data_IF_457275557607
#
_entry.id   IF_457275557607
#
_cell.length_a   1.000
_cell.length_b   1.000
_cell.length_c   1.000
_cell.angle_alpha   90.00
_cell.angle_beta   90.00
_cell.angle_gamma   90.00
#
_symmetry.space_group_name_H-M   'P 1'
#
loop_
_entity.id
_entity.type
_entity.pdbx_description
1 polymer ?
#
# COMPACT_ATOMS: atom_id res chain seq x y z
N UNK A 1 23.21 39.01 -74.94
CA UNK A 1 22.92 39.57 -73.31
C UNK A 1 24.43 40.35 -72.94
N UNK A 2 24.39 41.77 -72.69
CA UNK A 2 25.33 42.62 -72.28
C UNK A 2 25.95 42.13 -71.13
N UNK A 3 27.20 42.00 -71.13
CA UNK A 3 28.34 41.69 -69.83
C UNK A 3 27.78 42.31 -68.36
N UNK A 4 27.19 43.63 -68.62
CA UNK A 4 26.74 44.32 -67.61
C UNK A 4 25.67 43.74 -66.91
N UNK A 5 24.54 43.55 -67.73
CA UNK A 5 22.98 42.77 -67.17
C UNK A 5 23.85 40.99 -66.91
N UNK A 6 24.33 40.31 -66.62
CA UNK A 6 25.02 39.25 -65.99
C UNK A 6 25.82 39.50 -64.72
N UNK A 7 26.34 41.08 -64.83
CA UNK A 7 26.76 41.70 -63.37
C UNK A 7 25.67 41.91 -62.21
N UNK A 8 25.02 42.47 -62.94
CA UNK A 8 23.99 42.99 -61.71
C UNK A 8 23.11 41.82 -61.47
N UNK A 9 22.88 40.52 -62.26
CA UNK A 9 22.18 39.49 -61.87
C UNK A 9 23.03 38.80 -60.53
N UNK A 10 24.44 38.54 -60.83
CA UNK A 10 25.26 37.95 -60.13
C UNK A 10 25.61 38.53 -58.50
N UNK A 11 25.23 39.89 -58.79
CA UNK A 11 25.62 40.96 -57.94
C UNK A 11 24.00 41.17 -56.53
N UNK A 12 22.52 40.74 -57.52
CA UNK A 12 21.82 40.87 -56.91
C UNK A 12 21.04 39.33 -56.00
N UNK A 13 22.14 38.18 -56.97
CA UNK A 13 21.89 36.66 -56.41
C UNK A 13 22.89 36.64 -55.02
N UNK A 14 24.07 37.07 -55.09
CA UNK A 14 24.82 37.62 -53.83
C UNK A 14 24.09 38.27 -52.81
N UNK A 15 23.48 38.87 -53.22
CA UNK A 15 23.10 39.99 -51.96
C UNK A 15 21.59 39.39 -51.29
N UNK A 16 21.29 38.61 -52.33
CA UNK A 16 19.83 37.41 -51.61
C UNK A 16 20.28 36.23 -51.02
N UNK A 17 21.54 35.86 -51.17
CA UNK A 17 22.51 34.76 -50.53
C UNK A 17 22.76 35.65 -49.68
N UNK A 18 23.64 36.54 -49.00
CA UNK A 18 23.94 36.79 -47.74
C UNK A 18 23.28 37.65 -47.01
N UNK A 19 21.80 37.99 -47.61
CA UNK A 19 20.99 38.41 -46.84
C UNK A 19 20.10 36.99 -46.28
N UNK A 20 19.75 36.11 -47.26
CA UNK A 20 19.11 34.90 -46.39
C UNK A 20 19.89 33.73 -45.41
N UNK A 21 21.24 33.99 -45.71
CA UNK A 21 22.56 33.47 -44.62
C UNK A 21 22.61 33.96 -43.48
N UNK A 22 22.27 35.56 -43.47
CA UNK A 22 22.27 36.57 -42.50
C UNK A 22 21.24 36.80 -42.00
N UNK A 23 20.16 36.51 -42.55
CA UNK A 23 18.99 36.11 -41.65
C UNK A 23 18.85 34.52 -40.78
N UNK A 24 19.32 33.62 -42.02
CA UNK A 24 19.34 32.80 -40.87
C UNK A 24 20.39 32.12 -39.87
N UNK A 25 22.07 33.14 -39.59
CA UNK A 25 22.32 33.17 -38.43
C UNK A 25 21.91 34.01 -37.62
N UNK A 26 21.29 34.87 -38.03
CA UNK A 26 20.35 35.68 -36.75
C UNK A 26 18.90 34.93 -36.43
N UNK A 27 18.41 34.06 -37.17
CA UNK A 27 17.82 32.78 -36.64
C UNK A 27 18.16 31.88 -35.68
N UNK A 28 19.60 31.58 -36.19
CA UNK A 28 20.64 30.50 -35.31
C UNK A 28 21.04 31.26 -34.06
N UNK A 29 21.62 32.47 -34.03
CA UNK A 29 21.60 33.34 -32.99
C UNK A 29 20.36 33.66 -31.81
N UNK A 30 19.41 33.50 -32.06
CA UNK A 30 18.00 34.18 -31.60
C UNK A 30 17.40 32.83 -31.07
N UNK A 31 17.75 31.42 -31.49
CA UNK A 31 17.97 30.03 -30.79
C UNK A 31 18.67 29.62 -29.81
N UNK A 32 20.34 30.27 -30.01
CA UNK A 32 21.40 29.99 -28.93
C UNK A 32 20.90 31.06 -27.72
N UNK A 33 20.13 31.94 -27.00
CA UNK A 33 20.13 32.15 -25.96
C UNK A 33 19.60 30.33 -25.21
N UNK A 34 20.73 29.49 -24.79
CA UNK A 34 20.62 28.49 -24.27
C UNK A 34 19.62 29.30 -22.88
N UNK A 35 18.36 28.62 -22.25
CA UNK A 35 18.23 29.01 -20.96
C UNK A 35 18.68 28.14 -20.45
N UNK A 36 19.48 28.63 -19.19
CA UNK A 36 20.37 27.66 -18.13
C UNK A 36 19.44 27.49 -17.26
N UNK A 37 18.18 27.49 -17.39
CA UNK A 37 16.60 26.58 -16.82
C UNK A 37 17.04 25.15 -16.89
N UNK A 38 17.46 24.66 -15.52
CA UNK A 38 17.52 22.98 -15.45
C UNK A 38 16.63 22.71 -16.37
N UNK A 39 16.56 21.73 -17.64
CA UNK A 39 15.93 20.69 -18.10
C UNK A 39 14.92 20.01 -17.46
N UNK A 40 14.00 20.40 -17.48
CA UNK A 40 12.68 19.46 -16.69
C UNK A 40 12.65 17.58 -16.60
N UNK A 41 13.14 17.04 -15.69
CA UNK A 41 13.29 15.71 -15.89
C UNK A 41 11.74 15.33 -16.11
N UNK A 42 10.99 14.56 -16.96
CA UNK A 42 9.63 13.84 -16.83
C UNK A 42 10.10 12.66 -16.56
N UNK A 43 9.30 11.83 -16.00
CA UNK A 43 8.80 10.15 -15.75
C UNK A 43 7.95 9.91 -15.59
N UNK A 44 7.78 8.81 -16.62
CA UNK A 44 5.63 8.14 -16.30
C UNK A 44 6.36 7.01 -15.52
N UNK A 45 5.78 7.77 -14.11
CA UNK A 45 4.89 6.58 -13.23
C UNK A 45 4.01 5.57 -13.53
N UNK A 46 3.93 4.06 -13.31
CA UNK A 46 3.23 3.26 -14.29
C UNK A 46 2.73 2.62 -12.43
N UNK A 47 1.50 1.72 -12.46
CA UNK A 47 0.38 1.80 -11.44
C UNK A 47 0.10 2.51 -10.16
N UNK A 48 -0.68 2.54 -9.44
CA UNK A 48 -1.05 3.35 -8.68
C UNK A 48 -0.21 3.59 -7.86
N UNK A 49 0.69 4.89 -7.26
CA UNK A 49 1.50 4.96 -6.40
C UNK A 49 0.82 6.37 -5.53
N UNK A 50 1.24 6.18 -4.27
CA UNK A 50 0.63 7.53 -3.81
C UNK A 50 2.17 8.66 -3.63
N UNK A 51 1.40 9.72 -3.14
CA UNK A 51 2.26 11.23 -2.75
C UNK A 51 2.56 11.80 -2.16
N UNK A 52 3.24 12.05 -0.79
CA UNK A 52 3.17 12.30 0.61
C UNK A 52 3.73 13.91 0.69
N UNK A 53 3.10 14.70 1.67
CA UNK A 53 3.68 16.09 1.99
C UNK A 53 4.85 16.28 2.01
N UNK A 54 5.64 15.12 2.82
CA UNK A 54 7.26 14.76 2.69
C UNK A 54 7.91 13.25 2.71
N UNK A 55 9.17 13.63 2.77
CA UNK A 55 9.59 12.23 2.56
C UNK A 55 9.61 11.34 3.68
N UNK A 56 8.42 10.86 4.13
CA UNK A 56 7.84 10.15 5.21
C UNK A 56 6.86 9.13 4.81
N UNK A 57 6.78 8.09 4.79
CA UNK A 57 5.78 6.88 4.72
C UNK A 57 4.29 6.84 5.81
N UNK A 58 4.35 7.76 6.92
CA UNK A 58 3.89 7.94 7.54
C UNK A 58 2.99 9.83 7.51
N UNK A 59 3.55 10.39 6.45
CA UNK A 59 2.79 11.74 6.26
C UNK A 59 2.06 11.85 5.35
N UNK A 60 1.17 12.80 5.88
CA UNK A 60 0.23 13.31 5.19
C UNK A 60 0.07 12.79 3.54
N UNK A 61 -1.02 11.97 3.32
CA UNK A 61 -0.44 12.17 1.24
C UNK A 61 -1.50 13.25 0.84
N UNK A 62 -0.60 13.80 -0.38
CA UNK A 62 -1.29 14.19 -1.61
C UNK A 62 -2.20 14.44 -1.84
N UNK A 63 -1.95 12.76 -2.95
CA UNK A 63 -2.89 12.48 -3.84
C UNK A 63 -2.38 10.83 -4.24
N UNK A 64 -3.58 10.07 -4.40
CA UNK A 64 -3.54 9.07 -5.02
C UNK A 64 -3.20 8.94 -6.38
N UNK A 65 -2.16 8.11 -6.88
CA UNK A 65 -2.27 8.62 -8.76
C UNK A 65 -2.12 7.24 -9.21
N UNK A 66 -2.88 7.20 -10.28
CA UNK A 66 -2.94 6.25 -11.70
C UNK A 66 -1.78 6.93 -12.55
N UNK A 67 -1.06 5.41 -12.99
CA UNK A 67 -0.39 5.68 -14.07
C UNK A 67 -0.06 7.13 -14.95
N UNK A 68 0.81 8.19 -14.71
CA UNK A 68 0.93 9.05 -15.39
C UNK A 68 2.46 9.57 -15.38
N UNK A 69 2.21 10.98 -15.89
CA UNK A 69 4.15 11.26 -16.02
C UNK A 69 3.59 12.60 -15.33
N UNK A 70 5.19 12.73 -14.25
CA UNK A 70 5.57 13.51 -13.26
C UNK A 70 6.72 13.89 -13.74
N UNK A 71 6.81 15.62 -13.17
CA UNK A 71 8.24 16.13 -13.73
C UNK A 71 8.97 15.89 -12.12
N UNK A 72 10.29 15.33 -11.74
CA UNK A 72 10.89 15.44 -11.05
C UNK A 72 11.60 16.81 -10.73
N UNK A 73 11.22 17.45 -9.67
CA UNK A 73 11.69 18.35 -8.98
C UNK A 73 12.60 18.19 -7.81
N UNK A 74 12.99 17.33 -6.79
CA UNK A 74 14.17 17.54 -6.25
C UNK A 74 14.28 15.83 -6.15
N UNK A 75 16.01 15.09 -6.52
CA UNK A 75 16.37 14.11 -6.00
C UNK A 75 17.08 14.00 -4.64
N UNK A 76 16.62 12.98 -4.08
CA UNK A 76 17.14 12.66 -2.85
C UNK A 76 18.09 11.42 -2.99
N UNK A 77 19.47 11.35 -2.09
CA UNK A 77 19.90 10.55 -1.81
C UNK A 77 19.70 9.01 -1.38
N UNK A 78 18.50 8.86 -0.77
CA UNK A 78 17.87 7.72 0.34
C UNK A 78 17.01 7.49 -0.31
N UNK A 79 16.33 8.13 -1.69
CA UNK A 79 15.18 7.39 -2.94
C UNK A 79 14.36 8.04 -3.29
N UNK A 80 13.99 8.96 -2.24
CA UNK A 80 12.87 10.16 -2.49
C UNK A 80 12.97 10.92 -3.31
N UNK A 81 11.89 11.62 -3.96
CA UNK A 81 11.82 12.60 -5.19
C UNK A 81 10.53 13.41 -5.00
N UNK A 82 10.89 14.82 -4.92
CA UNK A 82 9.89 15.49 -5.01
C UNK A 82 9.44 15.41 -6.24
N UNK A 83 8.07 15.50 -6.22
CA UNK A 83 7.44 15.56 -7.74
C UNK A 83 6.61 16.68 -8.54
N UNK A 84 6.25 16.71 -9.74
CA UNK A 84 5.15 17.67 -9.51
C UNK A 84 4.37 17.31 -10.95
N UNK A 85 2.85 16.98 -10.64
CA UNK A 85 1.52 16.66 -11.75
C UNK A 85 0.74 17.61 -11.17
N UNK A 86 -0.10 17.43 -12.86
CA UNK A 86 -1.25 18.65 -12.35
C UNK A 86 -1.41 19.66 -12.05
N UNK A 87 -0.68 20.62 -11.76
CA UNK A 87 -0.61 21.09 -10.95
C UNK A 87 -0.12 21.10 -9.29
N UNK A 88 -0.14 19.97 -9.20
CA UNK A 88 -0.25 19.36 -7.37
C UNK A 88 1.51 18.81 -7.34
N UNK A 89 2.09 18.97 -5.64
CA UNK A 89 3.67 18.82 -5.77
C UNK A 89 3.34 18.06 -4.63
N UNK A 90 4.42 16.97 -4.46
CA UNK A 90 4.50 15.69 -3.58
C UNK A 90 5.74 14.57 -3.62
N UNK A 91 5.92 14.11 -2.43
CA UNK A 91 7.24 13.26 -2.18
C UNK A 91 6.41 11.91 -2.82
N UNK A 92 7.40 11.25 -3.39
CA UNK A 92 7.50 10.17 -3.83
C UNK A 92 8.75 9.18 -3.41
N UNK A 93 8.62 7.77 -3.05
CA UNK A 93 9.84 7.00 -2.68
C UNK A 93 10.15 6.27 -3.97
N UNK A 94 11.77 6.84 -4.64
CA UNK A 94 11.89 5.95 -5.89
C UNK A 94 13.52 5.82 -5.66
N UNK A 95 13.71 4.73 -5.78
CA UNK A 95 15.51 4.63 -5.78
C UNK A 95 15.69 4.07 -7.25
N UNK A 96 16.70 5.26 -7.64
CA UNK A 96 17.14 4.81 -9.30
C UNK A 96 18.63 4.73 -8.64
N UNK A 97 19.04 3.36 -8.32
CA UNK A 97 20.73 2.62 -8.25
C UNK A 97 20.54 1.59 -9.15
N UNK A 98 21.79 1.79 -9.63
CA UNK A 98 22.15 0.68 -10.91
C UNK A 98 22.35 -0.17 -9.70
N UNK A 99 21.71 -1.60 -10.45
CA UNK A 99 22.31 -3.25 -9.72
C UNK A 99 21.96 -3.62 -10.91
N UNK A 100 23.47 -4.76 -10.36
CA UNK A 100 24.19 -6.06 -11.45
C UNK A 100 22.80 -7.28 -11.51
N UNK A 101 22.32 -7.59 -12.77
CA UNK A 101 21.40 -8.50 -12.71
C UNK A 101 22.82 -9.93 -13.32
N UNK A 102 23.00 -11.07 -12.35
CA UNK A 102 23.46 -12.23 -12.79
C UNK A 102 22.87 -13.48 -13.76
N UNK A 103 21.81 -12.80 -14.00
CA UNK A 103 21.28 -13.83 -14.90
C UNK A 103 19.51 -13.14 -15.86
N UNK A 104 18.90 -13.65 -16.54
CA UNK A 104 17.75 -13.11 -17.40
C UNK A 104 16.86 -13.41 -16.27
N UNK A 105 16.03 -12.20 -16.55
CA UNK A 105 14.74 -11.85 -15.34
C UNK A 105 13.94 -11.72 -15.97
N UNK A 106 12.25 -11.67 -15.60
CA UNK A 106 11.09 -11.38 -16.31
C UNK A 106 10.85 -10.24 -15.95
N UNK A 107 10.39 -9.57 -16.94
CA UNK A 107 9.78 -8.23 -17.27
C UNK A 107 8.18 -8.22 -17.33
N UNK A 108 7.68 -7.33 -15.78
CA UNK A 108 5.95 -7.10 -16.09
C UNK A 108 5.60 -5.57 -16.33
N UNK A 109 4.60 -5.83 -16.98
CA UNK A 109 4.06 -4.25 -17.00
C UNK A 109 3.39 -3.87 -15.73
N UNK A 110 2.82 -4.83 -14.63
CA UNK A 110 2.58 -4.61 -13.10
C UNK A 110 2.85 -5.52 -12.30
N UNK A 111 3.40 -5.16 -11.14
CA UNK A 111 3.20 -5.96 -9.89
C UNK A 111 2.25 -7.21 -9.84
N UNK A 112 1.06 -7.13 -10.28
CA UNK A 112 0.09 -7.73 -10.55
C UNK A 112 -0.47 -9.02 -11.47
N UNK A 113 1.05 -8.90 -12.47
CA UNK A 113 0.83 -9.11 -13.95
C UNK A 113 1.33 -10.98 -13.21
N UNK A 114 0.70 -11.73 -14.10
CA UNK A 114 0.67 -12.82 -14.15
C UNK A 114 1.37 -13.71 -14.89
N UNK A 115 1.21 -12.44 -16.17
CA UNK A 115 2.47 -12.98 -17.78
C UNK A 115 3.58 -12.09 -17.47
N UNK A 116 5.10 -12.95 -18.08
CA UNK A 116 5.95 -11.94 -18.80
C UNK A 116 5.41 -11.43 -19.64
N UNK A 117 6.08 -10.07 -19.37
CA UNK A 117 5.54 -8.99 -20.54
C UNK A 117 7.06 -9.36 -21.98
N UNK A 118 8.04 -8.75 -20.88
CA UNK A 118 9.25 -9.60 -21.64
C UNK A 118 10.23 -9.93 -20.77
N UNK A 119 11.57 -9.96 -21.40
CA UNK A 119 13.13 -10.87 -20.76
C UNK A 119 14.23 -9.45 -20.49
N UNK A 120 14.97 -9.04 -19.64
CA UNK A 120 15.68 -8.22 -19.50
C UNK A 120 17.07 -9.62 -19.33
N UNK A 121 18.27 -9.22 -20.07
CA UNK A 121 19.17 -9.95 -19.89
C UNK A 121 20.17 -9.61 -19.05
N UNK A 122 21.26 -10.63 -18.23
CA UNK A 122 21.86 -10.24 -17.31
C UNK A 122 23.05 -9.15 -18.13
N UNK A 123 23.36 -8.27 -16.65
CA UNK A 123 24.05 -6.81 -16.99
C UNK A 123 23.82 -5.54 -15.78
N UNK A 124 24.07 -4.33 -16.23
CA UNK A 124 23.95 -3.62 -15.33
C UNK A 124 22.14 -2.99 -15.51
N UNK A 125 21.14 -2.71 -14.99
CA UNK A 125 20.06 -2.34 -14.91
C UNK A 125 19.59 -0.88 -13.94
N UNK A 126 18.92 -0.29 -14.36
CA UNK A 126 18.62 0.98 -13.31
C UNK A 126 17.00 0.91 -12.74
N UNK A 127 17.33 0.61 -11.73
CA UNK A 127 16.44 0.41 -10.69
C UNK A 127 15.88 2.07 -10.15
N UNK A 128 14.48 2.01 -10.73
CA UNK A 128 13.50 3.29 -10.52
C UNK A 128 13.28 3.45 -8.92
N UNK A 129 12.25 2.23 -8.47
CA UNK A 129 11.48 1.92 -7.74
C UNK A 129 11.61 0.46 -6.67
N UNK A 130 11.23 0.42 -5.87
CA UNK A 130 11.29 -0.71 -5.23
C UNK A 130 9.99 -1.23 -4.23
N UNK A 131 9.62 -2.07 -4.52
CA UNK A 131 8.34 -2.54 -3.42
C UNK A 131 8.59 -4.05 -3.45
N UNK A 132 9.71 -4.60 -1.67
CA UNK A 132 9.65 -5.78 -1.79
C UNK A 132 10.57 -6.22 -2.43
N UNK A 133 10.34 -7.32 -3.57
CA UNK A 133 11.56 -7.99 -4.53
C UNK A 133 10.87 -7.77 -5.67
N UNK A 134 10.09 -6.61 -5.89
CA UNK A 134 9.80 -6.28 -7.26
C UNK A 134 11.05 -5.14 -7.05
N UNK A 135 11.24 -4.55 -8.59
CA UNK A 135 12.03 -3.38 -9.04
C UNK A 135 11.53 -2.95 -10.08
N UNK A 136 10.84 -1.79 -10.25
CA UNK A 136 10.83 -0.86 -11.55
C UNK A 136 11.94 -0.59 -12.15
N UNK A 137 12.66 -1.12 -12.86
CA UNK A 137 13.33 -0.84 -14.11
C UNK A 137 13.61 -0.17 -15.18
N UNK A 138 14.14 0.53 -15.22
CA UNK A 138 14.22 1.22 -17.07
C UNK A 138 14.73 0.59 -18.16
N UNK A 139 13.57 0.52 -19.16
CA UNK A 139 13.75 -0.35 -20.34
C UNK A 139 13.87 0.67 -21.44
N UNK A 140 14.00 0.04 -22.51
CA UNK A 140 14.36 1.29 -23.91
C UNK A 140 12.74 1.54 -24.13
N UNK A 141 11.60 0.16 -23.88
CA UNK A 141 10.34 0.36 -23.81
C UNK A 141 9.77 1.44 -22.40
N UNK A 142 10.12 1.76 -21.72
CA UNK A 142 9.25 2.09 -20.62
C UNK A 142 9.74 1.51 -18.99
N UNK A 143 9.27 1.94 -18.14
CA UNK A 143 9.64 1.53 -17.17
C UNK A 143 8.62 -0.17 -16.85
N UNK A 144 9.25 -0.84 -16.33
CA UNK A 144 8.80 -2.36 -15.95
C UNK A 144 9.16 -2.66 -15.03
N UNK A 145 8.38 -3.40 -14.72
CA UNK A 145 8.56 -4.47 -13.17
C UNK A 145 9.58 -5.79 -13.25
N UNK A 146 10.48 -5.97 -12.45
CA UNK A 146 11.69 -6.81 -12.88
C UNK A 146 10.77 -7.41 -10.81
N UNK A 147 10.92 -8.92 -11.01
CA UNK A 147 11.17 -9.55 -9.61
C UNK A 147 12.60 -10.44 -9.64
N UNK A 148 12.64 -10.40 -8.70
CA UNK A 148 14.52 -11.12 -8.22
C UNK A 148 14.23 -11.82 -8.03
N UNK A 149 13.27 -12.71 -7.43
CA UNK A 149 13.07 -13.95 -6.92
C UNK A 149 12.28 -14.67 -8.21
N UNK A 150 12.19 -15.79 -7.89
CA UNK A 150 11.27 -17.17 -9.01
C UNK A 150 10.24 -17.07 -8.12
N UNK A 151 8.80 -16.67 -9.32
CA UNK A 151 7.62 -16.61 -8.63
C UNK A 151 7.14 -18.14 -9.12
N UNK A 152 6.52 -18.56 -8.27
CA UNK A 152 5.74 -19.78 -8.13
C UNK A 152 4.58 -19.53 -9.06
N UNK A 153 4.57 -20.58 -9.86
CA UNK A 153 3.14 -20.78 -10.38
C UNK A 153 1.62 -20.34 -9.25
N UNK A 154 0.85 -19.56 -10.21
CA UNK A 154 -0.54 -19.50 -9.39
C UNK A 154 -1.22 -20.38 -9.74
N UNK A 155 -1.39 -21.60 -10.58
CA UNK A 155 -1.79 -22.41 -11.12
C UNK A 155 -2.18 -23.43 -9.29
N UNK A 156 -1.44 -23.76 -9.00
CA UNK A 156 -2.01 -24.72 -7.63
C UNK A 156 -3.03 -23.35 -6.63
N UNK A 157 -2.74 -22.19 -6.74
CA UNK A 157 -3.31 -21.71 -5.83
C UNK A 157 -5.00 -21.25 -6.21
N UNK A 158 -4.89 -21.24 -7.75
CA UNK A 158 -5.91 -21.15 -8.74
C UNK A 158 -7.00 -22.40 -8.72
N UNK A 159 -6.34 -23.36 -8.63
CA UNK A 159 -6.74 -24.51 -8.80
C UNK A 159 -7.50 -25.42 -7.42
N UNK A 160 -6.61 -24.63 -6.45
CA UNK A 160 -7.56 -24.59 -4.83
C UNK A 160 -8.34 -23.92 -4.77
N UNK A 161 -7.97 -22.67 -4.65
CA UNK A 161 -9.32 -21.95 -4.77
C UNK A 161 -10.89 -21.87 -5.39
N UNK A 162 -10.67 -22.58 -6.85
CA UNK A 162 -11.84 -22.95 -7.91
C UNK A 162 -12.28 -24.00 -7.19
N UNK A 163 -11.84 -25.09 -6.79
CA UNK A 163 -12.08 -26.26 -6.20
C UNK A 163 -13.01 -25.98 -5.15
N UNK A 164 -13.06 -25.10 -4.07
CA UNK A 164 -13.94 -25.14 -2.57
C UNK A 164 -15.33 -24.79 -3.55
N UNK A 165 -15.53 -25.67 -2.58
CA UNK A 165 -17.30 -25.87 -2.53
C UNK A 165 -18.53 -24.74 -2.07
N UNK A 166 -17.51 -23.59 -1.70
CA UNK A 166 -18.09 -22.61 -1.22
C UNK A 166 -16.76 -20.63 -1.69
N UNK A 167 -17.94 -19.93 -0.76
CA UNK A 167 -17.45 -18.72 -1.31
C UNK A 167 -16.56 -17.50 -0.46
N UNK A 168 -15.27 -17.85 -0.83
CA UNK A 168 -14.32 -16.84 0.10
C UNK A 168 -13.55 -15.81 -0.80
N UNK A 169 -13.35 -14.25 -0.23
CA UNK A 169 -12.60 -13.89 -0.69
C UNK A 169 -10.90 -13.80 0.14
N UNK A 170 -10.04 -13.88 -0.50
CA UNK A 170 -8.72 -14.46 0.09
C UNK A 170 -7.87 -13.18 -0.18
N UNK A 171 -7.02 -13.14 -0.02
CA UNK A 171 -5.56 -11.79 0.13
C UNK A 171 -4.49 -12.41 0.79
N UNK A 172 -3.60 -12.60 -0.03
CA UNK A 172 -2.38 -13.71 0.70
C UNK A 172 -1.10 -12.56 -0.40
N UNK A 173 0.20 -12.32 0.59
CA UNK A 173 1.35 -12.03 0.34
C UNK A 173 2.44 -12.34 1.08
N UNK A 174 3.05 -12.68 0.70
CA UNK A 174 4.48 -12.93 1.05
C UNK A 174 5.05 -11.79 1.37
N UNK A 175 6.05 -11.77 2.69
CA UNK A 175 6.85 -10.09 2.61
C UNK A 175 8.22 -10.06 2.76
N UNK A 176 8.64 -11.05 2.41
CA UNK A 176 10.66 -11.15 1.93
C UNK A 176 10.11 -10.91 0.12
N UNK A 177 9.35 -11.62 -0.10
CA UNK A 177 9.45 -11.85 -1.99
C UNK A 177 8.72 -11.16 -2.47
N UNK A 178 7.33 -10.16 -2.01
CA UNK A 178 6.52 -9.32 -2.15
C UNK A 178 5.19 -10.10 -2.74
N UNK A 179 5.74 -11.46 -2.90
CA UNK A 179 4.19 -11.84 -3.87
C UNK A 179 3.28 -11.46 -3.23
N UNK A 180 1.96 -12.01 -4.24
CA UNK A 180 1.16 -11.21 -3.90
C UNK A 180 0.02 -12.34 -4.24
N UNK A 181 -1.06 -12.39 -4.13
CA UNK A 181 -1.94 -13.36 -4.37
C UNK A 181 -3.48 -13.08 -4.40
N UNK A 182 -4.61 -12.76 -4.95
CA UNK A 182 -6.20 -12.74 -4.23
C UNK A 182 -7.02 -13.40 -5.28
N UNK A 183 -7.93 -13.89 -4.27
CA UNK A 183 -8.90 -14.68 -5.24
C UNK A 183 -10.24 -13.91 -4.35
N UNK A 184 -11.03 -13.50 -5.87
CA UNK A 184 -12.45 -12.52 -5.25
C UNK A 184 -11.88 -11.59 -4.57
N UNK A 185 -10.48 -10.82 -4.45
CA UNK A 185 -10.16 -10.03 -3.54
C UNK A 185 -10.98 -8.50 -3.24
N UNK A 186 -11.43 -8.20 -4.55
CA UNK A 186 -12.46 -7.20 -4.85
C UNK A 186 -13.75 -6.89 -4.34
N UNK A 187 -14.37 -8.55 -3.69
CA UNK A 187 -15.70 -8.70 -3.12
C UNK A 187 -15.52 -7.77 -1.84
N UNK A 188 -16.96 -6.68 -1.82
CA UNK A 188 -16.72 -6.18 -0.56
C UNK A 188 -17.81 -6.81 0.56
N UNK A 189 -17.55 -6.99 1.52
CA UNK A 189 -18.02 -7.03 3.10
C UNK A 189 -18.09 -6.42 3.96
N UNK A 190 -19.16 -6.43 5.12
CA UNK A 190 -19.16 -6.38 6.12
C UNK A 190 -17.55 -6.47 6.85
N UNK A 191 -17.08 -5.71 7.00
CA UNK A 191 -15.94 -5.26 7.97
C UNK A 191 -15.66 -5.96 9.55
N UNK A 192 -16.71 -5.77 9.73
CA UNK A 192 -17.12 -6.34 11.23
C UNK A 192 -16.03 -5.38 12.14
N UNK A 193 -15.30 -6.51 13.01
CA UNK A 193 -14.22 -5.71 14.06
C UNK A 193 -12.94 -5.84 12.83
N UNK A 194 -12.49 -6.15 11.71
CA UNK A 194 -11.49 -6.01 11.66
C UNK A 194 -11.09 -4.42 11.45
N UNK A 195 -12.18 -3.34 11.71
CA UNK A 195 -11.47 -2.09 11.67
C UNK A 195 -10.67 -1.27 12.82
N UNK A 196 -11.29 -2.33 13.88
CA UNK A 196 -10.51 -2.09 15.36
C UNK A 196 -8.96 -1.79 15.45
N UNK A 197 -7.67 -2.50 14.01
CA UNK A 197 -6.62 -2.49 14.10
C UNK A 197 -6.12 -1.33 13.32
N UNK A 198 -6.62 -0.74 12.12
CA UNK A 198 -6.28 0.55 11.48
C UNK A 198 -6.77 1.73 12.83
N UNK A 199 -7.76 1.71 13.52
CA UNK A 199 -8.42 2.33 14.50
C UNK A 199 -7.19 2.44 15.39
N UNK A 200 -6.62 1.52 15.95
CA UNK A 200 -5.73 1.47 16.91
C UNK A 200 -4.28 1.82 16.32
N UNK A 201 -4.25 1.59 15.24
CA UNK A 201 -2.26 2.17 14.61
C UNK A 201 -2.93 3.89 14.43
N UNK A 202 -3.89 4.13 13.99
CA UNK A 202 -4.29 5.56 14.53
C UNK A 202 -4.15 6.39 15.52
N UNK A 203 -4.65 6.04 16.17
CA UNK A 203 -4.40 6.18 18.38
C UNK A 203 -3.40 6.20 18.15
N UNK A 204 -2.36 5.06 18.37
CA UNK A 204 -1.10 5.32 18.38
C UNK A 204 0.28 6.14 17.46
N UNK A 205 -0.29 6.33 16.21
CA UNK A 205 -0.03 7.37 15.30
C UNK A 205 0.05 8.66 15.84
N UNK A 206 -1.23 9.18 16.65
CA UNK A 206 -1.31 10.16 17.61
C UNK A 206 -0.48 10.75 18.61
N UNK A 207 -0.65 9.28 18.70
CA UNK A 207 0.19 9.46 20.44
C UNK A 207 2.01 9.53 19.98
N UNK A 208 2.25 9.03 19.11
CA UNK A 208 3.77 9.27 18.89
C UNK A 208 4.25 11.00 18.54
N UNK A 209 2.79 11.80 17.78
CA UNK A 209 2.98 12.67 17.71
C UNK A 209 2.71 13.74 18.54
N UNK A 210 2.57 13.12 20.03
CA UNK A 210 2.00 14.09 21.41
C UNK A 210 0.27 14.36 21.02
N UNK A 211 -0.13 14.34 20.46
CA UNK A 211 -1.27 14.76 20.02
C UNK A 211 -2.79 13.66 20.92
N UNK A 212 -2.08 12.26 21.10
CA UNK A 212 -2.89 11.49 22.16
C UNK A 212 -2.32 11.59 23.31
N UNK A 213 -2.56 11.43 24.53
CA UNK A 213 -2.44 10.61 25.69
C UNK A 213 -2.67 9.29 26.26
N UNK A 214 -1.96 8.61 25.78
CA UNK A 214 -2.22 7.06 25.76
C UNK A 214 -2.61 6.60 27.82
N UNK A 215 -2.19 7.51 28.62
CA UNK A 215 -1.93 7.61 30.43
C UNK A 215 -3.25 7.84 30.78
N UNK A 216 -4.02 8.85 29.57
CA UNK A 216 -5.37 9.22 30.05
C UNK A 216 -6.61 8.41 30.81
N UNK A 217 -6.93 8.42 31.52
CA UNK A 217 -7.77 7.58 31.91
C UNK A 217 -9.14 8.17 31.72
N UNK A 218 -10.07 6.77 31.59
CA UNK A 218 -11.51 7.07 30.96
C UNK A 218 -12.62 6.22 32.07
N UNK A 219 -13.89 6.80 32.13
CA UNK A 219 -14.80 5.99 32.79
C UNK A 219 -15.87 5.08 32.34
N UNK A 220 -15.73 3.82 32.41
CA UNK A 220 -16.97 3.05 32.06
C UNK A 220 -18.31 4.00 32.53
N UNK A 221 -19.31 4.20 31.81
CA UNK A 221 -20.83 4.84 31.69
C UNK A 221 -22.01 3.84 31.20
N UNK A 222 -22.80 4.03 31.05
CA UNK A 222 -23.95 3.57 30.99
C UNK A 222 -24.37 3.73 29.54
N UNK A 223 -23.59 4.95 29.08
CA UNK A 223 -23.58 5.56 27.56
C UNK A 223 -22.35 5.51 26.77
N UNK A 224 -21.41 4.28 27.15
CA UNK A 224 -20.69 3.66 26.73
C UNK A 224 -20.83 2.30 26.67
N UNK A 225 -21.92 1.75 27.14
CA UNK A 225 -22.28 0.69 27.03
C UNK A 225 -22.97 -0.56 25.25
N UNK A 226 -22.38 -1.11 24.67
CA UNK A 226 -22.23 -1.75 23.78
C UNK A 226 -22.58 -3.15 23.86
N UNK A 227 -23.03 -3.64 22.88
CA UNK A 227 -23.50 -5.12 22.53
C UNK A 227 -22.33 -5.66 22.39
N UNK A 228 -22.37 -7.33 21.31
CA UNK A 228 -21.60 -7.95 21.00
C UNK A 228 -20.14 -8.34 21.77
N UNK A 229 -19.37 -8.53 21.69
CA UNK A 229 -17.88 -8.77 21.33
C UNK A 229 -17.34 -8.08 23.09
N UNK A 230 -16.47 -8.18 23.77
CA UNK A 230 -15.62 -7.93 24.81
C UNK A 230 -15.92 -8.30 26.04
N UNK A 231 -15.47 -7.84 27.21
CA UNK A 231 -15.07 -8.19 28.51
C UNK A 231 -15.61 -6.99 28.98
N UNK A 232 -15.20 -5.94 28.89
CA UNK A 232 -15.60 -4.10 29.61
C UNK A 232 -17.30 -4.46 29.82
N UNK A 233 -17.75 -4.87 28.73
CA UNK A 233 -19.29 -4.33 28.89
C UNK A 233 -19.83 -5.32 30.22
N UNK A 234 -19.34 -6.40 30.79
CA UNK A 234 -19.67 -7.00 32.05
C UNK A 234 -18.88 -6.24 33.00
N UNK A 235 -18.40 -5.34 32.97
CA UNK A 235 -17.59 -4.73 34.30
C UNK A 235 -18.78 -4.16 34.95
N UNK A 236 -18.32 -3.47 36.29
CA UNK A 236 -19.14 -2.41 36.87
C UNK A 236 -19.23 -1.31 35.88
N UNK A 237 -19.94 -0.37 35.86
CA UNK A 237 -20.14 1.22 35.72
C UNK A 237 -19.29 1.43 36.61
N UNK A 238 -18.33 2.76 36.18
CA UNK A 238 -17.00 3.52 37.11
C UNK A 238 -16.33 2.43 37.12
N UNK A 239 -15.41 1.84 36.36
CA UNK A 239 -14.68 0.53 35.99
C UNK A 239 -13.83 2.08 35.36
N UNK A 240 -12.58 2.15 35.42
CA UNK A 240 -11.80 2.95 34.84
C UNK A 240 -10.69 2.46 34.10
N UNK A 241 -9.98 2.90 32.69
CA UNK A 241 -9.50 2.58 31.40
C UNK A 241 -8.50 3.28 31.03
N UNK A 242 -7.43 3.52 31.23
CA UNK A 242 -6.33 3.96 30.37
C UNK A 242 -6.86 3.70 28.83
N UNK A 243 -6.10 4.68 28.06
CA UNK A 243 -6.58 5.08 26.25
C UNK A 243 -6.11 3.36 26.29
N UNK A 244 -4.38 3.17 26.36
CA UNK A 244 -4.04 2.28 26.37
C UNK A 244 -4.55 0.82 26.64
N UNK A 245 -5.13 0.82 27.44
CA UNK A 245 -6.03 -0.24 28.07
C UNK A 245 -7.37 -0.52 27.06
N UNK A 246 -8.01 0.70 27.14
CA UNK A 246 -8.76 0.65 25.90
C UNK A 246 -8.15 -0.04 24.26
N UNK A 247 -7.24 0.19 23.92
CA UNK A 247 -6.40 -0.12 22.80
C UNK A 247 -6.42 -1.70 23.16
N UNK A 248 -5.86 -2.12 23.66
CA UNK A 248 -5.33 -3.42 24.16
C UNK A 248 -6.75 -4.22 24.00
N UNK A 249 -7.81 -3.73 24.70
CA UNK A 249 -8.72 -4.57 24.85
C UNK A 249 -10.01 -4.51 23.70
N UNK A 250 -9.60 -3.24 22.99
CA UNK A 250 -10.42 -3.11 21.20
C UNK A 250 -9.51 -4.26 20.14
N UNK A 251 -8.01 -4.32 20.27
CA UNK A 251 -7.67 -5.19 19.42
C UNK A 251 -7.50 -6.75 19.94
N UNK A 252 -7.33 -6.74 21.14
CA UNK A 252 -7.09 -8.39 21.50
C UNK A 252 -8.21 -8.76 22.03
N UNK A 253 -8.87 -8.42 22.61
CA UNK A 253 -10.50 -9.08 23.11
C UNK A 253 -11.73 -8.70 21.95
N UNK A 254 -11.81 -7.83 21.03
CA UNK A 254 -12.08 -7.44 20.57
C UNK A 254 -13.80 -6.61 20.97
N UNK A 255 -12.95 -6.37 22.11
CA UNK A 255 -14.11 -5.32 22.68
C UNK A 255 -14.97 -4.22 22.29
N UNK A 256 -15.94 -4.51 21.69
CA UNK A 256 -16.95 -3.14 21.38
C UNK A 256 -17.08 -1.90 22.23
N UNK A 257 -17.06 -2.12 23.62
CA UNK A 257 -17.39 -1.06 24.18
C UNK A 257 -15.97 0.13 24.42
N UNK A 258 -15.00 -0.68 24.24
CA UNK A 258 -13.09 -0.36 24.10
C UNK A 258 -13.66 0.77 22.96
N UNK A 259 -13.55 -0.07 21.59
CA UNK A 259 -13.56 0.20 20.73
C UNK A 259 -14.73 1.84 20.19
N UNK A 260 -15.73 1.76 20.83
CA UNK A 260 -16.66 2.48 20.69
C UNK A 260 -16.30 3.81 21.49
N UNK A 261 -15.88 3.60 22.62
CA UNK A 261 -15.29 4.92 23.44
C UNK A 261 -13.93 5.83 22.60
N UNK A 262 -13.05 4.59 22.05
CA UNK A 262 -11.62 5.07 21.26
C UNK A 262 -12.61 5.86 20.10
N UNK A 263 -13.31 5.82 19.67
CA UNK A 263 -14.02 6.14 18.22
C UNK A 263 -14.59 7.61 18.77
N UNK A 264 -15.17 7.65 19.66
CA UNK A 264 -16.00 9.01 20.41
C UNK A 264 -14.91 9.94 21.03
N UNK A 265 -13.83 9.09 21.29
CA UNK A 265 -12.59 10.11 21.89
C UNK A 265 -11.94 11.04 20.90
N UNK A 266 -12.00 9.86 19.71
CA UNK A 266 -10.72 10.29 18.59
C UNK A 266 -11.45 10.94 17.26
N UNK A 267 -12.65 11.56 17.33
CA UNK A 267 -13.66 11.58 16.24
C UNK A 267 -13.17 12.75 15.66
N UNK A 268 -12.86 14.31 16.76
CA UNK A 268 -12.38 15.56 16.33
C UNK A 268 -10.90 15.68 16.48
N UNK A 269 -10.28 14.62 15.69
CA UNK A 269 -8.75 14.70 16.00
C UNK A 269 -8.06 15.18 14.09
N UNK A 270 -7.31 16.02 14.21
CA UNK A 270 -6.48 16.11 13.06
C UNK A 270 -5.41 15.88 12.73
N UNK A 271 -4.89 14.87 11.57
CA UNK A 271 -5.60 14.39 10.64
C UNK A 271 -7.01 13.52 11.38
N UNK A 272 -8.08 13.22 10.79
CA UNK A 272 -9.15 12.66 11.24
C UNK A 272 -9.14 11.02 10.85
N UNK A 273 -9.47 9.78 11.43
CA UNK A 273 -9.53 8.83 10.91
C UNK A 273 -9.79 8.28 9.68
N UNK A 274 -10.38 8.87 9.13
CA UNK A 274 -10.98 8.77 7.94
C UNK A 274 -9.49 9.22 6.72
N UNK A 275 -9.09 10.26 7.02
CA UNK A 275 -7.61 10.94 6.34
C UNK A 275 -6.61 9.65 6.56
N UNK A 276 -6.47 9.53 8.12
CA UNK A 276 -5.18 8.07 8.10
C UNK A 276 -5.85 7.12 7.70
N UNK A 277 -6.71 6.35 7.55
CA UNK A 277 -6.86 5.54 6.56
C UNK A 277 -7.15 5.34 5.18
N UNK A 278 -7.50 6.37 4.74
CA UNK A 278 -6.70 6.92 3.23
C UNK A 278 -5.21 6.98 3.05
N UNK A 279 -4.65 7.33 4.29
CA UNK A 279 -3.31 7.29 4.21
C UNK A 279 -2.34 6.06 3.89
N UNK A 280 -3.40 5.12 4.53
CA UNK A 280 -2.82 3.51 5.09
C UNK A 280 -3.54 2.81 3.25
N UNK A 281 -3.58 3.32 2.73
CA UNK A 281 -4.49 3.00 1.15
C UNK A 281 -5.83 2.64 1.72
N UNK A 282 -6.35 2.74 2.11
CA UNK A 282 -8.04 2.37 2.66
C UNK A 282 -8.65 3.04 1.55
N UNK A 283 -9.90 2.07 1.25
CA UNK A 283 -10.70 2.44 0.49
C UNK A 283 -12.06 3.74 0.36
N UNK A 284 -11.69 4.87 0.55
CA UNK A 284 -13.13 5.55 1.13
C UNK A 284 -14.70 5.73 0.46
N UNK A 285 -14.20 4.78 -0.94
CA UNK A 285 -15.53 4.68 -1.44
C UNK A 285 -16.59 3.45 -0.59
N UNK A 286 -15.69 2.85 -0.04
CA UNK A 286 -16.57 1.49 0.59
C UNK A 286 -16.70 2.31 2.43
N UNK A 287 -16.94 3.51 2.50
CA UNK A 287 -17.17 4.25 3.43
C UNK A 287 -19.07 4.26 3.56
N UNK A 288 -19.45 3.70 4.87
CA UNK A 288 -21.03 3.53 5.08
C UNK A 288 -21.50 5.06 5.60
N UNK A 289 -22.07 5.66 4.39
CA UNK A 289 -22.79 7.20 4.34
C UNK A 289 -23.95 6.94 5.49
N UNK A 290 -24.52 5.97 6.21
CA UNK A 290 -25.45 5.81 7.03
C UNK A 290 -24.75 6.31 8.33
N UNK A 291 -23.78 5.30 8.21
CA UNK A 291 -23.55 5.31 9.92
C UNK A 291 -22.39 6.20 9.91
N UNK A 292 -21.82 6.73 9.34
CA UNK A 292 -20.50 7.66 9.37
C UNK A 292 -19.58 6.81 9.84
N UNK A 293 -19.37 5.51 9.40
CA UNK A 293 -18.32 4.76 10.09
C UNK A 293 -17.71 3.81 9.30
N UNK A 294 -16.41 3.61 9.01
CA UNK A 294 -15.62 2.59 7.88
C UNK A 294 -16.28 1.41 8.20
N UNK A 295 -17.27 0.59 7.70
CA UNK A 295 -17.61 -0.54 8.29
C UNK A 295 -17.77 -1.88 6.90
N UNK A 296 -17.52 -1.40 5.75
CA UNK A 296 -16.99 -1.87 4.96
C UNK A 296 -15.50 -2.05 4.14
N UNK A 297 -15.36 -3.41 3.87
CA UNK A 297 -13.58 -3.49 3.08
C UNK A 297 -13.84 -4.66 2.20
N UNK A 298 -12.91 -4.88 1.49
CA UNK A 298 -12.47 -6.02 0.44
C UNK A 298 -11.54 -6.87 1.41
N UNK A 299 -11.42 -7.96 0.87
CA UNK A 299 -9.89 -9.02 1.05
C UNK A 299 -8.27 -7.80 1.16
N UNK A 300 -8.26 -7.36 -0.14
CA UNK A 300 -6.94 -6.47 -0.72
C UNK A 300 -7.15 -5.71 0.18
N UNK A 301 -8.07 -4.58 0.42
CA UNK A 301 -7.93 -3.43 1.37
C UNK A 301 -7.17 -3.97 2.53
N UNK A 302 -8.05 -5.22 3.31
CA UNK A 302 -7.79 -5.76 4.64
C UNK A 302 -6.07 -6.05 4.34
N UNK A 303 -5.56 -6.87 3.42
CA UNK A 303 -4.37 -7.11 3.21
C UNK A 303 -3.60 -5.73 2.73
N UNK A 304 -3.43 -5.16 2.75
CA UNK A 304 -3.18 -3.83 2.15
C UNK A 304 -2.86 -3.59 3.73
N UNK A 305 -3.96 -2.91 4.38
CA UNK A 305 -3.93 -2.20 5.65
C UNK A 305 -3.10 -3.65 6.83
N UNK A 306 -3.30 -4.90 6.60
CA UNK A 306 -2.33 -5.47 7.60
C UNK A 306 -0.72 -5.37 7.42
N UNK A 307 -0.21 -4.81 5.83
CA UNK A 307 0.98 -4.85 5.74
C UNK A 307 1.49 -3.36 5.80
N UNK A 308 0.72 -2.37 5.93
CA UNK A 308 1.01 -0.87 6.82
C UNK A 308 1.02 -1.36 8.42
N UNK A 309 0.22 -2.31 9.07
CA UNK A 309 0.76 -2.61 10.54
C UNK A 309 1.78 -3.39 10.27
N UNK A 310 2.24 -4.19 9.91
CA UNK A 310 3.46 -5.05 9.77
C UNK A 310 4.83 -3.91 9.78
N UNK A 311 4.25 -3.43 8.81
CA UNK A 311 5.93 -2.20 8.55
C UNK A 311 5.46 -1.93 9.98
N UNK A 312 4.60 -0.85 10.01
CA UNK A 312 4.45 -0.58 11.81
C UNK A 312 5.42 -1.20 12.67
N UNK A 313 4.75 -2.16 12.96
CA UNK A 313 5.12 -3.24 13.86
C UNK A 313 6.99 -4.04 13.72
N UNK A 314 7.15 -3.98 12.73
CA UNK A 314 8.80 -4.52 12.90
C UNK A 314 9.48 -3.26 12.49
N UNK A 315 9.12 -2.08 12.03
CA UNK A 315 9.69 -0.58 11.92
C UNK A 315 9.86 -0.37 12.99
N UNK A 316 9.97 1.31 13.47
CA UNK A 316 10.67 2.39 13.99
C UNK A 316 9.48 2.85 15.17
N UNK A 317 8.15 1.77 14.91
CA UNK A 317 6.53 2.19 15.91
C UNK A 317 7.25 2.52 17.07
N UNK A 318 6.91 3.77 18.19
CA UNK A 318 7.24 3.73 19.34
C UNK A 318 6.52 2.88 20.07
N UNK A 319 5.10 2.40 19.09
CA UNK A 319 3.92 1.48 20.40
C UNK A 319 4.05 -0.06 19.44
N UNK A 320 5.19 -0.12 18.88
CA UNK A 320 5.19 -1.68 18.18
C UNK A 320 4.57 -2.87 18.45
N UNK A 321 5.65 -2.59 19.84
CA UNK A 321 5.48 -3.81 20.49
C UNK A 321 3.72 -3.93 21.54
N UNK A 322 3.44 -2.91 21.86
CA UNK A 322 1.82 -3.01 22.35
C UNK A 322 1.21 -3.51 21.25
N UNK A 323 1.14 -3.36 19.84
CA UNK A 323 0.30 -3.11 19.24
C UNK A 323 0.50 -5.26 18.59
N UNK A 324 1.76 -5.61 18.34
CA UNK A 324 2.51 -6.55 18.24
C UNK A 324 1.57 -7.67 18.91
N UNK A 325 1.84 -7.55 20.48
CA UNK A 325 1.48 -8.13 21.50
C UNK A 325 0.01 -8.46 21.91
N UNK A 326 -0.75 -7.06 21.65
CA UNK A 326 -2.59 -7.23 21.57
C UNK A 326 -2.53 -8.18 19.96
N UNK A 327 -2.24 -8.05 18.96
CA UNK A 327 -2.20 -8.93 17.76
C UNK A 327 -2.08 -10.55 18.04
N UNK A 328 -0.89 -10.80 18.40
CA UNK A 328 -0.34 -11.98 19.13
C UNK A 328 -1.66 -13.26 19.94
N UNK A 329 -2.11 -12.11 20.69
CA UNK A 329 -2.86 -12.42 21.89
C UNK A 329 -4.80 -12.25 22.07
N UNK A 330 -4.85 -12.64 19.96
CA UNK A 330 -5.74 -12.27 20.08
C UNK A 330 -6.81 -13.37 20.71
N UNK A 331 -7.75 -12.99 21.48
CA UNK A 331 -9.10 -13.61 22.02
C UNK A 331 -9.77 -14.94 21.04
N UNK A 332 -9.71 -14.53 20.09
CA UNK A 332 -10.68 -15.70 19.04
C UNK A 332 -9.36 -15.98 17.71
N UNK A 333 -8.83 -16.94 18.28
CA UNK A 333 -7.80 -17.21 16.72
C UNK A 333 -8.49 -18.07 15.84
N UNK A 334 -8.25 -17.62 14.55
CA UNK A 334 -9.13 -17.84 13.53
C UNK A 334 -8.22 -18.55 12.53
N UNK A 335 -7.09 -17.59 11.80
CA UNK A 335 -6.49 -18.26 11.03
C UNK A 335 -5.27 -18.92 11.60
N UNK A 336 -4.99 -19.96 11.01
CA UNK A 336 -4.12 -21.35 12.21
C UNK A 336 -3.19 -21.43 11.58
N UNK A 337 -1.81 -21.42 11.99
CA UNK A 337 -0.11 -21.62 11.31
C UNK A 337 0.14 -22.77 12.50
N UNK A 338 1.50 -23.27 12.31
CA UNK A 338 2.58 -23.43 12.82
C UNK A 338 3.41 -22.78 13.45
N UNK A 339 3.05 -21.37 13.35
CA UNK A 339 3.92 -20.19 13.35
C UNK A 339 3.12 -18.91 14.43
N UNK A 340 4.10 -18.44 15.12
CA UNK A 340 3.10 -17.18 16.00
C UNK A 340 2.17 -16.38 14.55
N UNK A 341 1.11 -16.36 15.41
CA UNK A 341 0.28 -15.81 14.25
C UNK A 341 -0.71 -14.27 15.08
N UNK A 342 0.16 -12.83 14.06
CA UNK A 342 -1.11 -12.00 14.72
C UNK A 342 -1.94 -11.39 14.01
N UNK A 343 -2.79 -11.78 14.92
CA UNK A 343 -4.55 -11.66 13.89
C UNK A 343 -5.55 -10.75 14.54
N UNK A 344 -6.17 -10.45 13.67
CA UNK A 344 -7.62 -9.56 14.25
C UNK A 344 -8.77 -10.27 13.45
N UNK A 345 -9.59 -11.58 14.09
CA UNK A 345 -10.95 -11.75 13.24
C UNK A 345 -12.31 -10.44 13.58
N UNK A 346 -13.28 -10.70 12.37
CA UNK A 346 -14.34 -10.07 12.57
C UNK A 346 -15.63 -10.81 12.23
N UNK A 347 -16.73 -10.60 12.86
CA UNK A 347 -17.87 -11.30 13.09
C UNK A 347 -19.35 -10.42 13.14
N UNK A 348 -20.10 -10.74 12.26
CA UNK A 348 -21.30 -10.05 12.45
C UNK A 348 -22.25 -10.09 10.67
N UNK A 349 -23.50 -10.47 11.48
CA UNK A 349 -24.50 -10.77 10.46
C UNK A 349 -24.17 -11.66 9.25
N UNK A 350 -23.35 -12.43 9.42
CA UNK A 350 -23.68 -13.80 8.31
C UNK A 350 -22.06 -13.89 7.80
N UNK A 351 -21.20 -12.04 7.95
CA UNK A 351 -19.74 -12.34 7.82
C UNK A 351 -18.85 -12.99 8.78
N UNK A 352 -17.78 -13.86 8.39
CA UNK A 352 -17.07 -14.32 8.88
C UNK A 352 -15.60 -14.37 8.33
N UNK A 353 -14.64 -13.56 9.18
CA UNK A 353 -13.12 -12.80 8.69
C UNK A 353 -11.66 -13.15 9.54
N UNK A 354 -11.15 -12.98 8.90
CA UNK A 354 -9.57 -12.69 9.64
C UNK A 354 -8.78 -11.96 8.67
N UNK A 355 -7.86 -11.70 9.30
CA UNK A 355 -6.40 -10.98 8.70
C UNK A 355 -5.66 -11.19 9.92
N UNK A 356 -4.56 -11.40 9.12
CA UNK A 356 -3.41 -11.80 9.42
C UNK A 356 -1.69 -11.79 9.09
N UNK A 357 -1.25 -11.19 10.16
CA UNK A 357 0.47 -11.70 9.91
C UNK A 357 0.68 -13.23 10.55
N UNK A 358 1.42 -14.04 9.34
CA UNK A 358 2.21 -15.25 9.75
C UNK A 358 3.31 -15.04 10.00
N UNK A 359 4.00 -15.28 11.62
CA UNK A 359 5.64 -15.25 11.53
C UNK A 359 6.42 -16.52 10.97
N UNK A 360 5.69 -17.25 9.79
CA UNK A 360 6.88 -18.18 9.57
C UNK A 360 8.39 -17.77 9.01
N UNK A 361 9.20 -18.88 8.93
CA UNK A 361 10.29 -18.53 8.36
C UNK A 361 11.11 -17.73 7.37
N UNK A 362 9.54 -17.38 6.38
CA UNK A 362 9.43 -16.51 5.50
C UNK A 362 7.96 -16.18 5.46
N UNK A 363 7.81 -14.70 6.12
CA UNK A 363 6.31 -14.14 6.95
C UNK A 363 5.85 -13.88 5.78
N UNK A 364 4.37 -14.37 6.13
CA UNK A 364 3.56 -13.81 5.45
C UNK A 364 1.76 -13.09 5.88
N UNK A 365 1.70 -12.71 4.77
CA UNK A 365 -0.18 -11.97 5.37
C UNK A 365 -0.98 -12.67 5.09
N UNK A 366 -1.59 -13.51 5.64
CA UNK A 366 -3.61 -13.88 4.86
C UNK A 366 -4.81 -13.07 5.46
N UNK A 367 -5.41 -13.41 4.18
CA UNK A 367 -6.49 -12.43 4.96
C UNK A 367 -7.72 -13.29 4.15
N UNK A 368 -8.69 -13.90 5.13
CA UNK A 368 -9.64 -14.38 4.53
C UNK A 368 -11.10 -13.71 4.52
N UNK A 369 -11.88 -13.63 3.89
CA UNK A 369 -13.29 -12.88 4.44
C UNK A 369 -14.69 -14.02 3.67
N UNK A 370 -15.53 -13.76 4.47
CA UNK A 370 -16.45 -14.85 3.85
C UNK A 370 -18.08 -14.66 4.24
N UNK A 371 -19.26 -14.96 4.09
CA UNK A 371 -20.52 -14.88 4.35
C UNK A 371 -20.73 -16.48 5.40
N UNK A 372 -19.78 -17.18 5.53
CA UNK A 372 -19.78 -18.75 5.78
C UNK A 372 -20.30 -18.60 7.55
N UNK A 373 -20.54 -17.95 8.19
CA UNK A 373 -20.62 -17.78 9.52
C UNK A 373 -22.62 -17.89 9.50
N UNK A 374 -23.07 -19.30 8.72
CA UNK A 374 -24.34 -19.95 8.95
C UNK A 374 -24.87 -20.10 10.41
N UNK A 375 -25.47 -19.68 10.87
CA UNK A 375 -26.36 -19.61 12.12
C UNK A 375 -25.43 -19.58 13.08
N UNK A 376 -24.47 -19.05 13.11
CA UNK A 376 -23.51 -18.07 14.52
C UNK A 376 -22.50 -19.25 14.83
N UNK A 377 -22.14 -20.54 14.01
CA UNK A 377 -21.19 -21.60 14.01
C UNK A 377 -19.64 -20.81 13.67
N UNK A 378 -19.66 -19.95 12.51
CA UNK A 378 -18.45 -19.88 12.06
C UNK A 378 -17.92 -20.51 11.17
N UNK A 379 -16.59 -20.06 10.33
CA UNK A 379 -16.22 -21.44 8.91
C UNK A 379 -14.91 -21.77 9.84
N UNK A 380 -14.99 -22.19 10.85
CA UNK A 380 -14.05 -22.42 11.39
C UNK A 380 -12.83 -23.50 10.91
N UNK A 381 -13.66 -24.82 10.13
CA UNK A 381 -12.96 -25.65 9.38
C UNK A 381 -12.19 -25.57 8.20
N UNK A 382 -13.42 -24.76 7.48
CA UNK A 382 -12.55 -23.71 6.08
C UNK A 382 -11.72 -23.25 6.08
N UNK A 383 -11.70 -22.12 7.35
CA UNK A 383 -10.75 -21.18 6.99
C UNK A 383 -9.16 -22.21 8.09
N UNK A 384 -9.25 -22.95 8.41
CA UNK A 384 -8.57 -24.19 8.65
C UNK A 384 -7.52 -24.62 7.57
N UNK A 385 -8.67 -25.26 6.44
CA UNK A 385 -8.49 -25.80 5.08
C UNK A 385 -7.55 -24.94 4.38
N UNK A 386 -8.14 -23.88 4.29
CA UNK A 386 -7.37 -22.51 3.82
C UNK A 386 -6.12 -22.18 4.15
N UNK A 387 -5.68 -22.17 5.28
CA UNK A 387 -4.39 -21.65 6.65
C UNK A 387 -3.47 -22.47 5.85
N UNK A 388 -3.96 -23.86 6.45
CA UNK A 388 -3.18 -24.80 5.93
C UNK A 388 -2.32 -24.83 4.70
N UNK A 389 -3.29 -24.71 3.80
CA UNK A 389 -3.07 -24.88 2.52
C UNK A 389 -2.17 -23.97 2.12
N UNK A 390 -2.39 -22.29 2.05
CA UNK A 390 -1.18 -21.30 1.79
C UNK A 390 -0.04 -21.22 3.03
N UNK A 391 -0.23 -22.19 4.11
CA UNK A 391 1.02 -22.30 4.81
C UNK A 391 1.93 -23.74 3.96
N UNK A 392 1.88 -24.50 4.11
CA UNK A 392 2.40 -25.20 2.74
C UNK A 392 2.59 -24.90 1.34
N UNK A 393 1.85 -23.72 0.73
CA UNK A 393 2.04 -23.09 -0.28
C UNK A 393 3.74 -22.46 0.45
N UNK A 394 3.11 -21.80 1.00
CA UNK A 394 4.35 -20.76 1.60
C UNK A 394 5.71 -21.47 2.11
N UNK A 395 5.16 -22.40 2.70
CA UNK A 395 6.98 -23.43 3.22
C UNK A 395 7.70 -23.87 2.07
N UNK A 396 6.53 -24.60 1.15
CA UNK A 396 7.32 -24.78 -0.52
C UNK A 396 8.27 -24.10 -1.41
N UNK A 397 7.73 -22.72 -0.96
CA UNK A 397 8.19 -21.46 -2.44
C UNK A 397 9.27 -20.79 -1.64
N UNK A 398 8.84 -20.36 -0.42
CA UNK A 398 9.30 -19.51 0.17
C UNK A 398 10.41 -19.63 1.28
N UNK A 399 9.99 -20.63 1.12
CA UNK A 399 10.75 -20.90 3.13
C UNK A 399 12.32 -21.27 2.76
N UNK A 400 13.02 -20.83 3.29
CA UNK A 400 14.55 -20.80 3.46
C UNK A 400 14.67 -22.81 3.11
N UNK A 401 15.46 -22.98 2.32
CA UNK A 401 16.09 -24.41 2.33
C UNK A 401 17.03 -24.84 3.23
#
# INVERSE_FOLDING_TARGET
>A
MSEKKMLFTIFGLTLVFVSIFGLFLLLFVQVGAFDDRPVAVYRHMRGDFITYCRPDFFADTVLEHRSQMVRILEERADGWKHVSFGGTEGWVYMLAQPRQLERPMGLFNSIYDDIRADLIGPGEIKVLAEDGSWLLVSTPEGPMWLNLHFWPSRQPLDEFFNSLPYNVSVYYKNLDTGFTYSHRGDLIFASASLNKTPHALYVYHLAEKGLADLSRVHTFTALNYRGGTGVIRHMPLGTQFTTNELLIHSVRDSDNVAFFMLLDLFANYSPSYLEFYRALGGNTGLFNEITGRLNLMTAEEAGLIMYRIYQYIEGDGIYAAELKNSLLNSDVPIIMADYPVAQKYGRWDGNFHDKAIVYAPSPYILVIMSTLDYHGRGAFEEFAEISRFIQEFNNRYFSPR
#
